data_IF_589760824845
#
_entry.id   IF_589760824845
#
_cell.length_a   1.000
_cell.length_b   1.000
_cell.length_c   1.000
_cell.angle_alpha   90.00
_cell.angle_beta   90.00
_cell.angle_gamma   90.00
#
_symmetry.space_group_name_H-M   'P 1'
#
loop_
_entity.id
_entity.type
_entity.pdbx_description
1 polymer ?
#
# COMPACT_ATOMS: atom_id res chain seq x y z
N UNK A 1 -2.75 0.62 -22.16
CA UNK A 1 -2.57 1.06 -21.17
C UNK A 1 -1.26 0.24 -19.92
N UNK A 2 -0.83 1.37 -19.53
CA UNK A 2 0.46 0.61 -18.30
C UNK A 2 -0.19 0.80 -17.27
N UNK A 3 0.56 -0.20 -16.20
CA UNK A 3 0.25 -0.41 -15.21
C UNK A 3 1.32 -0.04 -14.24
N UNK A 4 1.52 0.73 -13.40
CA UNK A 4 2.61 0.57 -12.30
C UNK A 4 1.89 0.51 -10.68
N UNK A 5 2.64 -0.19 -10.34
CA UNK A 5 2.71 -1.00 -8.81
C UNK A 5 3.27 0.18 -7.99
N UNK A 6 2.20 0.75 -6.79
CA UNK A 6 3.47 2.10 -6.01
C UNK A 6 3.37 1.45 -5.19
N UNK A 7 4.49 1.36 -3.84
CA UNK A 7 3.78 1.68 -2.55
C UNK A 7 3.98 2.61 -1.61
N UNK A 8 3.07 2.42 -0.30
CA UNK A 8 3.18 3.78 0.25
C UNK A 8 4.33 4.44 1.37
N UNK A 9 4.21 6.01 1.33
CA UNK A 9 5.53 6.04 1.39
C UNK A 9 7.12 5.96 0.96
N UNK A 10 6.48 5.17 -0.24
CA UNK A 10 7.87 4.62 -1.23
C UNK A 10 7.88 5.77 -2.64
N UNK A 11 9.20 6.01 -2.92
CA UNK A 11 9.54 6.94 -3.80
C UNK A 11 9.09 6.20 -5.18
N UNK A 12 8.25 6.72 -5.90
CA UNK A 12 8.34 6.17 -7.67
C UNK A 12 8.70 7.22 -8.59
N UNK A 13 8.93 7.49 -10.17
CA UNK A 13 9.34 7.63 -11.04
C UNK A 13 7.88 7.25 -12.15
N UNK A 14 7.76 8.95 -12.96
CA UNK A 14 6.51 8.96 -13.74
C UNK A 14 7.62 8.55 -15.08
N UNK A 15 7.45 7.61 -15.42
CA UNK A 15 8.21 7.08 -17.05
C UNK A 15 7.95 8.02 -18.34
N UNK A 16 7.16 8.87 -18.06
CA UNK A 16 7.12 10.07 -18.99
C UNK A 16 7.18 11.61 -18.19
N UNK A 17 7.94 12.19 -18.88
CA UNK A 17 7.70 14.04 -18.88
C UNK A 17 5.81 13.94 -18.85
N UNK A 18 5.78 14.27 -17.88
CA UNK A 18 4.56 15.51 -17.44
C UNK A 18 4.01 16.28 -17.84
N UNK A 19 4.95 17.48 -18.39
CA UNK A 19 4.98 18.57 -18.93
C UNK A 19 4.20 19.58 -18.18
N UNK A 20 2.62 20.22 -18.97
CA UNK A 20 1.67 20.74 -17.90
C UNK A 20 0.68 20.02 -16.89
N UNK A 21 1.12 18.82 -17.09
CA UNK A 21 0.17 17.89 -15.88
C UNK A 21 1.17 17.85 -14.58
N UNK A 22 2.05 18.16 -14.45
CA UNK A 22 2.86 18.26 -13.62
C UNK A 22 2.53 18.89 -11.92
N UNK A 23 2.05 20.24 -12.45
CA UNK A 23 1.62 21.35 -11.27
C UNK A 23 0.27 20.75 -11.11
N UNK A 24 -0.97 20.10 -11.87
CA UNK A 24 -2.22 19.40 -11.08
C UNK A 24 -1.60 17.99 -10.53
N UNK A 25 -0.48 17.28 -10.38
CA UNK A 25 0.07 16.58 -9.96
C UNK A 25 0.46 16.87 -8.46
N UNK A 26 1.39 17.76 -8.68
CA UNK A 26 1.87 18.27 -7.12
C UNK A 26 0.68 19.25 -6.21
N UNK A 27 0.02 19.15 -7.06
CA UNK A 27 -1.12 20.43 -5.93
C UNK A 27 -2.02 18.82 -5.49
N UNK A 28 -2.19 17.54 -5.65
CA UNK A 28 -3.34 16.52 -5.33
C UNK A 28 -2.81 16.38 -3.42
N UNK A 29 -3.31 16.79 -2.55
CA UNK A 29 -3.35 16.67 -1.16
C UNK A 29 -2.88 14.99 -1.01
N UNK A 30 -1.60 15.21 -0.37
CA UNK A 30 -1.03 13.82 0.26
C UNK A 30 -0.13 12.83 -1.65
N UNK A 31 0.04 13.71 -2.04
CA UNK A 31 1.49 13.70 -3.27
C UNK A 31 1.99 14.87 -2.98
N UNK A 32 3.41 14.50 -2.37
CA UNK A 32 4.60 15.02 -2.39
C UNK A 32 5.80 14.92 -3.52
N UNK A 33 6.40 15.53 -4.08
CA UNK A 33 7.78 15.23 -5.11
C UNK A 33 8.93 15.66 -4.28
N UNK A 34 9.60 14.97 -4.42
CA UNK A 34 10.83 14.86 -4.09
C UNK A 34 11.78 15.03 -5.30
N UNK A 35 12.51 15.98 -5.30
CA UNK A 35 13.58 16.95 -6.52
C UNK A 35 14.88 15.56 -6.55
N UNK A 36 14.83 15.10 -7.75
CA UNK A 36 15.62 13.74 -8.29
C UNK A 36 14.77 12.78 -7.57
N UNK A 37 13.82 12.17 -6.67
CA UNK A 37 13.95 11.06 -6.26
C UNK A 37 12.59 10.13 -7.08
N UNK A 38 11.72 11.84 -7.31
CA UNK A 38 9.93 11.11 -7.76
C UNK A 38 9.33 11.39 -7.03
N UNK A 39 8.08 10.68 -7.09
CA UNK A 39 6.83 11.25 -6.24
C UNK A 39 6.59 10.03 -5.30
N UNK A 40 6.09 10.80 -4.14
CA UNK A 40 5.63 10.01 -2.58
C UNK A 40 3.93 10.18 -2.82
N UNK A 41 3.22 9.27 -2.62
CA UNK A 41 1.59 9.20 -2.11
C UNK A 41 2.36 8.52 -0.35
N UNK A 42 2.02 9.97 0.21
CA UNK A 42 0.78 9.99 1.41
C UNK A 42 -0.13 9.96 2.06
N UNK A 43 -0.88 9.55 0.85
CA UNK A 43 -2.73 9.19 1.29
C UNK A 43 -2.98 8.43 0.24
N UNK A 44 -3.65 7.42 0.19
CA UNK A 44 -4.30 6.07 -0.53
C UNK A 44 -5.28 7.09 -1.16
N UNK A 45 -6.50 8.19 -0.47
CA UNK A 45 -7.22 8.68 -1.05
C UNK A 45 -7.10 9.76 -2.65
N UNK A 46 -5.51 10.57 -1.88
CA UNK A 46 -4.84 11.12 -3.26
C UNK A 46 -4.94 10.28 -4.99
N UNK A 47 -4.81 8.54 -4.56
CA UNK A 47 -4.63 7.68 -5.81
C UNK A 47 -5.78 7.75 -6.94
N UNK A 48 -6.87 7.83 -6.43
CA UNK A 48 -7.97 8.47 -7.04
C UNK A 48 -7.68 9.61 -8.14
N UNK A 49 -7.77 10.74 -7.51
CA UNK A 49 -7.33 11.70 -8.25
C UNK A 49 -5.75 11.90 -8.98
N UNK A 50 -4.80 11.19 -8.47
CA UNK A 50 -3.76 10.60 -9.74
C UNK A 50 -4.12 9.98 -10.60
N UNK A 51 -4.35 9.21 -10.32
CA UNK A 51 -5.29 8.21 -11.74
C UNK A 51 -5.67 8.54 -12.62
N UNK A 52 -6.86 9.90 -12.49
CA UNK A 52 -7.63 9.99 -13.01
C UNK A 52 -6.33 11.18 -14.06
N UNK A 53 -5.92 11.94 -13.57
CA UNK A 53 -4.48 12.77 -13.85
C UNK A 53 -3.92 11.71 -15.16
N UNK A 54 -2.94 10.66 -14.49
CA UNK A 54 -2.18 10.07 -14.81
C UNK A 54 -2.92 9.24 -16.13
N UNK A 55 -4.16 8.60 -16.17
CA UNK A 55 -4.93 8.07 -17.14
C UNK A 55 -4.60 8.67 -18.77
N UNK A 56 -4.43 9.97 -18.68
CA UNK A 56 -4.46 11.47 -19.86
C UNK A 56 -2.88 10.78 -20.47
N UNK A 57 -2.06 9.80 -19.66
CA UNK A 57 -1.09 10.02 -20.36
C UNK A 57 -0.54 8.58 -20.58
N UNK A 58 -1.71 7.89 -20.25
CA UNK A 58 -2.00 6.10 -20.31
C UNK A 58 -1.50 5.02 -19.19
N UNK A 59 -1.42 5.70 -18.39
CA UNK A 59 -0.88 5.18 -16.85
C UNK A 59 -1.60 4.92 -16.00
N UNK A 60 -2.16 4.19 -15.25
CA UNK A 60 -2.70 3.36 -14.02
C UNK A 60 -2.00 3.21 -12.75
N UNK A 61 -1.57 4.06 -11.93
CA UNK A 61 -0.94 3.15 -10.65
C UNK A 61 -1.85 2.50 -9.90
N UNK A 62 -0.99 1.31 -9.12
CA UNK A 62 -1.90 0.64 -8.24
C UNK A 62 -1.48 0.80 -7.27
N UNK A 63 -1.72 0.61 -5.97
CA UNK A 63 -1.10 -0.07 -4.34
C UNK A 63 -0.72 -1.28 -4.20
N UNK A 64 0.47 -1.81 -3.92
CA UNK A 64 0.93 -2.81 -2.96
C UNK A 64 0.79 -2.24 -1.45
N UNK A 65 0.14 -2.84 -0.96
CA UNK A 65 0.01 -3.45 0.70
C UNK A 65 1.28 -4.75 1.09
N UNK A 66 1.41 -4.27 2.16
CA UNK A 66 2.79 -5.03 2.84
C UNK A 66 1.51 -6.16 3.42
N UNK A 67 2.03 -7.42 3.54
CA UNK A 67 1.14 -8.30 4.34
C UNK A 67 1.64 -8.63 5.77
N UNK A 68 1.23 -8.36 7.03
CA UNK A 68 1.40 -8.15 8.24
C UNK A 68 2.16 -9.48 8.83
N UNK A 69 1.26 -10.68 8.11
CA UNK A 69 1.61 -12.23 8.39
C UNK A 69 3.20 -12.83 7.84
N UNK A 70 2.84 -12.38 6.46
CA UNK A 70 4.31 -12.83 5.54
C UNK A 70 5.27 -11.90 4.95
N UNK A 71 4.80 -10.58 5.15
CA UNK A 71 5.79 -9.42 4.66
C UNK A 71 5.74 -9.09 3.41
N UNK A 72 5.23 -9.90 2.76
CA UNK A 72 5.42 -9.58 1.10
C UNK A 72 4.53 -8.91 0.93
N UNK A 73 4.61 -8.09 -0.02
CA UNK A 73 3.80 -6.81 -0.70
C UNK A 73 2.91 -7.49 -1.76
N UNK A 74 1.31 -7.50 -1.58
CA UNK A 74 0.49 -7.75 -2.53
C UNK A 74 -1.04 -7.01 -3.03
N UNK A 75 -1.23 -7.42 -4.27
CA UNK A 75 -2.35 -6.07 -4.82
C UNK A 75 -3.27 -5.74 -3.61
N UNK A 76 -3.53 -4.75 -3.42
CA UNK A 76 -4.46 -4.39 -2.45
C UNK A 76 -6.19 -5.26 -2.65
N UNK A 77 -6.07 -5.27 -3.89
CA UNK A 77 -7.17 -5.91 -4.59
C UNK A 77 -7.51 -7.15 -4.08
N UNK A 78 -6.72 -8.55 -3.87
CA UNK A 78 -6.11 -9.32 -2.91
C UNK A 78 -6.09 -9.40 -1.75
N UNK A 79 -6.60 -8.25 -0.81
CA UNK A 79 -6.46 -8.49 0.79
C UNK A 79 -8.02 -8.67 1.33
N UNK A 80 -8.26 -9.46 2.11
CA UNK A 80 -9.32 -9.21 3.01
C UNK A 80 -10.11 -8.15 3.66
N UNK A 81 -9.17 -7.60 3.98
CA UNK A 81 -9.65 -5.33 4.24
C UNK A 81 -10.01 -4.48 2.92
N UNK A 82 -9.74 -5.60 1.37
CA UNK A 82 -10.07 -4.88 0.08
C UNK A 82 -11.21 -3.44 0.24
N UNK A 83 -11.86 -3.79 1.20
CA UNK A 83 -13.48 -2.39 1.45
C UNK A 83 -12.22 -1.32 1.85
N UNK A 84 -11.37 -1.40 2.90
CA UNK A 84 -10.81 -0.22 3.67
C UNK A 84 -8.75 -0.37 2.64
N UNK A 85 -9.34 -0.74 1.74
CA UNK A 85 -7.90 -0.23 1.03
C UNK A 85 -7.71 1.18 0.18
N UNK A 86 -9.23 1.81 0.66
CA UNK A 86 -9.66 3.26 0.59
C UNK A 86 -9.03 4.35 1.81
N UNK A 87 -8.80 3.43 2.84
CA UNK A 87 -8.76 3.81 4.06
C UNK A 87 -7.21 3.75 4.45
N UNK A 88 -6.60 4.48 5.55
CA UNK A 88 -5.06 4.47 5.75
C UNK A 88 -4.41 2.61 6.87
N UNK A 89 -5.26 1.84 5.95
CA UNK A 89 -5.20 0.68 6.71
C UNK A 89 -3.87 0.08 5.84
N UNK A 90 -2.62 0.31 6.91
CA UNK A 90 -1.48 -0.50 6.73
C UNK A 90 -1.31 -1.69 7.32
N UNK A 91 -2.37 -2.54 6.91
CA UNK A 91 -2.33 -3.69 8.08
C UNK A 91 -3.16 -4.78 6.54
N UNK A 92 -2.63 -5.70 5.79
CA UNK A 92 -3.01 -6.85 4.84
C UNK A 92 -2.77 -7.51 5.34
N UNK A 93 -3.93 -9.13 4.97
CA UNK A 93 -3.46 -10.05 5.04
C UNK A 93 -3.51 -10.78 3.46
N UNK A 94 -2.46 -11.72 3.77
CA UNK A 94 -3.27 -12.08 1.94
C UNK A 94 -3.81 -13.55 1.95
N UNK A 95 -4.59 -13.74 0.63
CA UNK A 95 -5.11 -14.85 0.95
C UNK A 95 -4.46 -16.30 0.92
N UNK A 96 -3.03 -15.94 0.68
CA UNK A 96 -2.42 -17.40 1.04
C UNK A 96 -1.90 -17.49 2.64
N UNK A 97 -2.23 -16.55 3.62
CA UNK A 97 -2.05 -16.48 4.81
C UNK A 97 -3.16 -16.65 5.44
N UNK A 98 -4.19 -16.15 4.63
CA UNK A 98 -5.95 -16.59 5.38
C UNK A 98 -6.05 -18.06 5.44
N UNK A 99 -5.94 -18.74 4.10
CA UNK A 99 -6.41 -20.10 3.65
C UNK A 99 -5.23 -21.11 4.77
N UNK A 100 -4.36 -20.54 5.32
CA UNK A 100 -3.52 -21.64 6.02
C UNK A 100 -4.27 -21.98 7.66
N UNK A 101 -4.12 -23.19 7.96
CA UNK A 101 -5.33 -23.88 8.86
C UNK A 101 -4.71 -22.89 10.12
N UNK A 102 -3.40 -23.19 10.32
CA UNK A 102 -2.82 -22.07 11.51
C UNK A 102 -2.51 -20.77 11.42
N UNK A 103 -3.57 -20.01 10.86
CA UNK A 103 -3.38 -18.69 10.98
C UNK A 103 -3.51 -17.97 12.01
N UNK A 104 -4.85 -18.28 13.22
CA UNK A 104 -4.93 -17.66 14.10
C UNK A 104 -3.78 -17.80 14.71
N UNK A 105 -2.67 -18.81 14.96
CA UNK A 105 -1.81 -18.97 16.28
C UNK A 105 -0.66 -18.09 15.86
N UNK A 106 -0.46 -17.83 13.93
CA UNK A 106 0.66 -17.08 13.41
C UNK A 106 0.22 -15.65 13.43
N UNK A 107 -0.67 -15.03 13.35
CA UNK A 107 -1.50 -13.91 13.40
C UNK A 107 -1.07 -13.66 15.57
N UNK A 108 -1.58 -14.05 16.58
CA UNK A 108 -1.62 -13.97 17.44
C UNK A 108 -0.02 -13.73 17.85
N UNK A 109 1.20 -14.95 17.63
CA UNK A 109 2.35 -14.45 17.46
C UNK A 109 3.01 -13.56 16.41
N UNK A 110 2.46 -12.75 15.91
CA UNK A 110 2.63 -11.51 15.00
C UNK A 110 2.68 -10.14 15.92
N UNK A 111 1.15 -10.51 16.46
CA UNK A 111 0.47 -9.52 17.02
C UNK A 111 1.17 -9.24 18.35
N UNK A 112 1.55 -10.36 19.38
CA UNK A 112 2.80 -10.09 20.48
C UNK A 112 3.62 -9.39 19.97
N UNK A 113 4.58 -9.70 19.37
CA UNK A 113 5.91 -9.31 18.91
C UNK A 113 6.05 -7.77 18.17
N UNK A 114 4.59 -7.50 17.56
CA UNK A 114 4.31 -5.78 17.35
C UNK A 114 4.10 -5.29 18.61
N UNK A 115 3.30 -6.06 19.75
CA UNK A 115 2.87 -5.37 20.75
C UNK A 115 4.08 -5.42 22.12
N UNK A 116 5.06 -6.16 21.58
CA UNK A 116 6.43 -6.62 22.84
C UNK A 116 5.52 -7.18 23.97
N UNK A 117 4.61 -7.98 23.80
CA UNK A 117 3.98 -8.69 24.35
C UNK A 117 5.11 -9.93 24.71
N UNK A 118 5.45 -10.07 25.74
CA UNK A 118 6.36 -11.65 26.24
C UNK A 118 4.58 -12.64 26.23
N UNK A 119 4.30 -13.29 25.60
CA UNK A 119 3.27 -14.39 26.03
C UNK A 119 4.11 -15.01 27.34
N UNK A 120 4.01 -14.50 28.55
CA UNK A 120 3.79 -15.87 29.60
C UNK A 120 3.10 -16.96 29.07
N UNK A 121 4.03 -18.23 29.39
CA UNK A 121 3.20 -19.55 29.19
C UNK A 121 2.79 -19.20 30.24
N UNK A 122 1.61 -18.99 30.82
CA UNK A 122 0.52 -19.73 31.49
C UNK A 122 -0.41 -21.07 31.02
N UNK A 123 -0.01 -22.38 30.67
CA UNK A 123 -0.68 -23.12 31.27
C UNK A 123 -0.28 -24.26 31.82
N UNK A 124 -0.97 -24.39 32.94
CA UNK A 124 -0.33 -25.50 34.32
C UNK A 124 -0.20 -27.02 33.70
#
# INVERSE_FOLDING_TARGET
>A
MQYMKIRYGETFSIPRRLGNLFREVVRIKGVEYIKGKGFIVRDYYALSNLNKILARLGLILTPEVRCFICGKYVDCEKCEFRNNCKRDVTICICDDCLNNKNILNIYLAKQNKFLGLKLSSSQK
#
